data_IF_365542779585
#
_entry.id   IF_365542779585
#
_cell.length_a   1.000
_cell.length_b   1.000
_cell.length_c   1.000
_cell.angle_alpha   90.00
_cell.angle_beta   90.00
_cell.angle_gamma   90.00
#
_symmetry.space_group_name_H-M   'P 1'
#
loop_
_entity.id
_entity.type
_entity.pdbx_description
1 polymer ?
#
# COMPACT_ATOMS: atom_id res chain seq x y z
N UNK A 1 3.70 7.14 -38.95
CA UNK A 1 3.66 8.44 -38.73
C UNK A 1 3.08 9.31 -38.04
N UNK A 2 2.92 8.94 -36.35
CA UNK A 2 2.12 10.20 -36.36
C UNK A 2 2.65 11.30 -35.39
N UNK A 3 1.90 12.20 -35.60
CA UNK A 3 2.25 13.45 -35.91
C UNK A 3 2.61 14.67 -34.42
N UNK A 4 3.14 15.01 -34.00
CA UNK A 4 3.41 16.00 -32.89
C UNK A 4 2.31 17.05 -33.57
N UNK A 5 1.32 17.03 -32.43
CA UNK A 5 0.75 18.53 -31.72
C UNK A 5 0.96 19.31 -30.23
N UNK A 6 1.52 20.51 -30.73
CA UNK A 6 2.42 21.53 -29.24
C UNK A 6 0.78 22.13 -28.64
N UNK A 7 1.22 22.24 -27.56
CA UNK A 7 0.52 23.32 -26.87
C UNK A 7 0.87 23.66 -25.73
N UNK A 8 2.01 25.10 -25.67
CA UNK A 8 1.36 26.22 -24.90
C UNK A 8 0.85 26.05 -23.57
N UNK A 9 2.03 26.93 -23.09
CA UNK A 9 2.39 26.66 -21.72
C UNK A 9 1.14 28.54 -20.89
N UNK A 10 0.76 27.54 -19.82
CA UNK A 10 0.59 28.71 -19.00
C UNK A 10 0.89 28.69 -17.01
N UNK A 11 1.91 29.01 -16.56
CA UNK A 11 1.82 29.38 -14.91
C UNK A 11 0.16 29.81 -14.63
N UNK A 12 0.04 29.95 -12.96
CA UNK A 12 1.54 29.90 -12.07
C UNK A 12 0.41 28.91 -11.12
N UNK A 13 1.33 28.42 -10.00
CA UNK A 13 1.74 29.46 -8.50
C UNK A 13 2.24 28.59 -7.51
N UNK A 14 3.18 29.16 -6.41
CA UNK A 14 3.85 29.50 -5.64
C UNK A 14 2.57 28.72 -4.45
N UNK A 15 2.96 26.78 -4.21
CA UNK A 15 2.91 26.60 -3.31
C UNK A 15 3.86 25.99 -2.02
N UNK A 16 4.37 26.76 -1.55
CA UNK A 16 5.61 26.69 -0.31
C UNK A 16 4.97 25.46 0.66
N UNK A 17 5.16 24.74 0.60
CA UNK A 17 4.89 22.94 1.65
C UNK A 17 6.27 22.39 1.62
N UNK A 18 7.21 22.92 2.28
CA UNK A 18 8.35 21.64 2.42
C UNK A 18 8.05 20.47 3.09
N UNK A 19 7.97 19.13 2.71
CA UNK A 19 8.25 17.84 3.08
C UNK A 19 9.25 17.15 2.53
N UNK A 20 9.94 16.98 3.69
CA UNK A 20 11.32 15.90 3.82
C UNK A 20 12.82 16.31 2.86
N UNK A 21 13.69 16.89 3.55
CA UNK A 21 15.21 16.56 3.25
C UNK A 21 15.71 15.15 3.49
N UNK A 22 15.92 14.67 2.65
CA UNK A 22 17.27 13.54 3.08
C UNK A 22 17.36 12.61 1.60
N UNK A 23 16.77 12.01 0.38
CA UNK A 23 17.02 10.89 -0.04
C UNK A 23 17.62 11.39 -1.65
N UNK A 24 19.05 11.86 -1.72
CA UNK A 24 19.31 11.76 -3.32
C UNK A 24 18.97 10.37 -3.72
N UNK A 25 18.42 10.08 -4.38
CA UNK A 25 18.16 9.05 -5.12
C UNK A 25 17.97 9.91 -6.59
N UNK A 26 18.23 9.53 -7.51
CA UNK A 26 18.58 9.69 -9.44
C UNK A 26 17.18 9.55 -9.73
N UNK A 27 16.56 11.47 -9.87
CA UNK A 27 15.39 11.29 -11.19
C UNK A 27 14.54 9.95 -11.58
N UNK A 28 14.25 9.28 -11.69
CA UNK A 28 12.84 8.67 -12.12
C UNK A 28 11.78 9.63 -11.92
N UNK A 29 11.27 9.96 -13.11
CA UNK A 29 10.16 11.15 -13.10
C UNK A 29 8.88 10.51 -12.47
N UNK A 30 8.13 11.14 -11.34
CA UNK A 30 6.87 11.20 -10.67
C UNK A 30 6.85 11.89 -11.58
N UNK A 31 5.71 12.49 -12.75
CA UNK A 31 5.07 12.80 -13.67
C UNK A 31 4.20 11.99 -14.46
N UNK A 32 3.90 11.00 -14.14
CA UNK A 32 2.66 10.20 -14.25
C UNK A 32 2.38 9.90 -12.71
N UNK A 33 1.44 10.50 -12.21
CA UNK A 33 0.52 10.05 -11.09
C UNK A 33 -0.21 9.00 -12.37
N UNK A 34 0.38 8.11 -12.42
CA UNK A 34 -0.07 6.81 -12.65
C UNK A 34 -1.58 6.51 -11.87
N UNK A 35 -2.83 7.42 -11.95
CA UNK A 35 -4.04 7.19 -10.98
C UNK A 35 -3.90 5.42 -11.27
N UNK A 36 -3.73 4.80 -10.12
CA UNK A 36 -3.86 3.33 -10.54
C UNK A 36 -4.99 3.62 -10.90
N UNK A 37 -5.35 2.70 -12.16
CA UNK A 37 -6.54 2.50 -12.53
C UNK A 37 -6.86 0.79 -11.87
N UNK A 38 -7.49 0.82 -10.50
CA UNK A 38 -7.77 0.00 -9.40
C UNK A 38 -9.54 -0.62 -10.38
N UNK A 39 -9.42 -2.07 -10.74
CA UNK A 39 -10.19 -2.45 -11.52
C UNK A 39 -11.83 -2.58 -10.26
N UNK A 40 -11.17 -1.90 -9.22
CA UNK A 40 -12.62 -2.08 -8.47
C UNK A 40 -12.11 -1.11 -6.66
N UNK A 41 -13.21 -0.62 -6.33
CA UNK A 41 -13.02 0.17 -4.96
C UNK A 41 -12.21 -0.53 -4.07
N UNK A 42 -12.56 -2.02 -3.67
CA UNK A 42 -12.32 -3.08 -3.06
C UNK A 42 -10.77 -2.85 -3.38
N UNK A 43 -10.36 -3.40 -4.23
CA UNK A 43 -8.90 -3.24 -4.85
C UNK A 43 -7.71 -2.41 -4.34
N UNK A 44 -8.34 -0.79 -4.66
CA UNK A 44 -8.23 0.38 -4.18
C UNK A 44 -7.95 0.24 -2.96
N UNK A 45 -9.38 -0.16 -1.58
CA UNK A 45 -8.96 -0.22 -0.15
C UNK A 45 -7.89 -1.09 0.13
N UNK A 46 -8.01 -2.22 -0.59
CA UNK A 46 -7.05 -3.09 0.13
C UNK A 46 -5.85 -2.58 -0.49
N UNK A 47 -5.24 -2.41 -1.36
CA UNK A 47 -3.68 -1.46 -1.82
C UNK A 47 -3.34 -0.81 -0.75
N UNK A 48 -4.41 0.22 -0.55
CA UNK A 48 -4.09 1.35 0.50
C UNK A 48 -4.24 0.70 1.83
N UNK A 49 -4.83 -0.12 2.44
CA UNK A 49 -4.50 -0.60 3.28
C UNK A 49 -3.16 -1.65 3.52
N UNK A 50 -2.79 -2.18 2.42
CA UNK A 50 -1.86 -2.58 2.96
C UNK A 50 -0.30 -1.66 2.87
N UNK A 51 -0.31 -0.88 1.81
CA UNK A 51 1.13 0.08 1.86
C UNK A 51 0.84 0.84 3.15
N UNK A 52 -0.49 1.25 3.84
CA UNK A 52 -0.16 1.88 5.38
C UNK A 52 0.41 0.88 6.09
N UNK A 53 -0.08 -0.07 6.34
CA UNK A 53 0.33 -1.57 7.28
C UNK A 53 2.01 -1.70 6.86
N UNK A 54 1.97 -1.88 5.87
CA UNK A 54 3.47 -1.71 5.68
C UNK A 54 4.63 -0.89 5.93
N UNK A 55 4.14 0.23 5.88
CA UNK A 55 4.89 1.80 6.26
C UNK A 55 4.59 1.32 7.82
N UNK A 56 3.77 0.96 9.09
CA UNK A 56 3.57 0.70 10.33
C UNK A 56 4.67 -0.73 10.49
N UNK A 57 4.77 -1.42 9.78
CA UNK A 57 5.36 -2.49 9.98
C UNK A 57 7.18 -2.13 9.77
N UNK A 58 7.47 -1.30 8.59
CA UNK A 58 8.84 -0.69 8.70
C UNK A 58 9.08 0.37 9.32
N UNK A 59 8.05 0.73 10.22
CA UNK A 59 8.38 1.71 11.14
C UNK A 59 9.68 1.79 12.17
N UNK A 60 10.45 2.23 12.51
CA UNK A 60 11.52 2.59 14.06
C UNK A 60 10.60 2.93 15.10
N UNK A 61 11.13 2.60 16.38
CA UNK A 61 10.82 2.96 17.30
C UNK A 61 10.95 4.74 17.01
N UNK A 62 11.61 4.99 16.53
CA UNK A 62 11.74 6.80 16.62
C UNK A 62 10.84 7.75 16.21
N UNK A 63 10.01 6.49 15.12
CA UNK A 63 9.05 7.06 14.37
C UNK A 63 7.76 6.70 15.05
N UNK A 64 7.76 5.46 15.83
CA UNK A 64 6.32 4.90 16.22
C UNK A 64 6.47 4.41 16.89
N UNK A 65 5.99 4.52 17.96
CA UNK A 65 6.21 3.44 19.48
C UNK A 65 5.87 2.55 19.46
N UNK A 66 6.84 1.34 19.34
CA UNK A 66 6.23 0.50 19.25
C UNK A 66 5.01 -0.34 19.73
N UNK A 67 4.61 0.30 20.91
CA UNK A 67 3.17 -0.38 21.27
C UNK A 67 1.56 -0.19 21.06
N UNK A 68 2.19 1.18 19.95
CA UNK A 68 0.90 2.07 19.56
C UNK A 68 0.95 1.43 18.18
N UNK A 69 1.74 0.66 17.77
CA UNK A 69 2.35 -0.29 16.24
C UNK A 69 1.60 -1.65 16.41
N UNK A 70 1.93 -2.31 17.10
CA UNK A 70 1.38 -3.34 17.86
C UNK A 70 -0.71 -2.98 18.06
N UNK A 71 -0.56 -1.97 18.57
CA UNK A 71 -2.52 -1.49 18.75
C UNK A 71 -3.25 -1.43 17.53
N UNK A 72 -1.99 -0.61 16.24
CA UNK A 72 -3.43 -0.51 15.30
C UNK A 72 -3.45 -1.61 14.00
N UNK A 73 -2.02 -2.56 14.49
CA UNK A 73 -2.00 -3.93 13.60
C UNK A 73 -3.11 -4.79 13.84
N UNK A 74 -2.84 -4.96 15.82
CA UNK A 74 -4.14 -5.96 16.31
C UNK A 74 -5.68 -5.08 16.44
N UNK A 75 -6.02 -3.65 16.32
CA UNK A 75 -7.22 -3.49 15.53
C UNK A 75 -7.40 -3.70 13.82
N UNK A 76 -6.74 -4.14 12.74
CA UNK A 76 -7.29 -4.12 12.17
C UNK A 76 -7.28 -5.48 11.69
N UNK A 77 -6.51 -6.42 12.09
CA UNK A 77 -6.66 -7.77 12.50
C UNK A 77 -8.15 -8.09 12.96
N UNK A 78 -8.51 -7.57 14.08
CA UNK A 78 -9.85 -7.42 14.23
C UNK A 78 -10.74 -7.20 13.66
N UNK A 79 -10.48 -6.02 12.74
CA UNK A 79 -11.96 -5.80 11.67
C UNK A 79 -11.93 -6.53 10.94
N UNK A 80 -10.43 -7.09 9.95
CA UNK A 80 -10.73 -8.11 8.86
C UNK A 80 -10.79 -9.06 9.46
N UNK A 81 -11.07 -9.90 10.48
CA UNK A 81 -11.40 -10.91 10.88
C UNK A 81 -12.84 -11.30 11.03
N UNK A 82 -13.18 -9.82 11.57
CA UNK A 82 -14.93 -9.70 11.65
C UNK A 82 -15.59 -10.00 10.19
N UNK A 83 -14.96 -9.59 9.01
CA UNK A 83 -15.53 -9.87 8.17
C UNK A 83 -16.31 -11.32 7.58
N UNK A 84 -17.25 -10.89 6.46
CA UNK A 84 -17.92 -12.13 6.07
C UNK A 84 -17.28 -12.74 5.09
N UNK A 85 -17.34 -14.42 5.43
CA UNK A 85 -16.67 -15.12 4.88
C UNK A 85 -15.85 -15.21 2.86
N UNK A 86 -17.01 -14.91 2.78
CA UNK A 86 -16.86 -14.34 1.07
C UNK A 86 -16.11 -13.05 0.85
N UNK A 87 -15.95 -12.09 1.81
CA UNK A 87 -15.43 -10.91 1.51
C UNK A 87 -14.10 -10.56 2.27
N UNK A 88 -13.26 -11.55 3.20
CA UNK A 88 -12.04 -12.44 3.49
C UNK A 88 -11.50 -13.19 2.73
N UNK A 89 -12.32 -13.99 1.83
CA UNK A 89 -11.90 -14.70 0.36
C UNK A 89 -11.31 -13.55 -0.69
N UNK A 90 -12.40 -12.93 -0.76
CA UNK A 90 -11.72 -11.61 -2.21
C UNK A 90 -11.01 -11.01 -1.82
N UNK A 91 -10.26 -10.35 -0.31
CA UNK A 91 -9.21 -9.94 0.21
C UNK A 91 -7.89 -10.97 0.07
N UNK A 92 -8.04 -12.17 0.72
CA UNK A 92 -6.96 -12.83 0.62
C UNK A 92 -6.70 -13.15 -0.68
N UNK A 93 -7.27 -13.30 -2.30
CA UNK A 93 -7.56 -13.30 -3.39
C UNK A 93 -6.57 -11.66 -3.86
N UNK A 94 -6.81 -10.74 -3.44
CA UNK A 94 -6.29 -9.63 -3.93
C UNK A 94 -4.69 -9.29 -3.34
N UNK A 95 -4.71 -9.93 -1.76
CA UNK A 95 -3.20 -10.01 -1.59
C UNK A 95 -2.33 -10.75 -2.14
N UNK A 96 -2.41 -12.36 -1.95
CA UNK A 96 -1.59 -12.68 -3.19
C UNK A 96 -1.72 -12.55 -4.46
N UNK A 97 -2.70 -11.87 -4.85
CA UNK A 97 -2.07 -11.58 -6.46
C UNK A 97 -0.90 -10.13 -6.26
N UNK A 98 -0.95 -9.37 -5.13
CA UNK A 98 -0.08 -8.41 -4.81
C UNK A 98 0.99 -8.84 -4.46
N UNK A 99 1.33 -10.20 -3.84
CA UNK A 99 2.77 -10.92 -3.27
C UNK A 99 3.19 -11.32 -4.91
N UNK A 100 2.20 -12.02 -5.41
CA UNK A 100 2.52 -12.22 -6.70
C UNK A 100 3.40 -11.68 -7.94
N UNK A 101 2.60 -10.49 -7.37
CA UNK A 101 3.35 -9.21 -8.08
C UNK A 101 4.41 -8.41 -7.95
N UNK A 102 4.89 -8.76 -6.81
CA UNK A 102 5.85 -8.03 -5.71
C UNK A 102 7.00 -8.62 -5.93
N UNK A 103 8.00 -7.33 -6.52
CA UNK A 103 9.36 -7.74 -6.86
C UNK A 103 10.57 -7.60 -5.01
N UNK A 104 10.05 -7.01 -4.65
CA UNK A 104 10.62 -6.62 -3.23
C UNK A 104 10.60 -8.14 -2.19
N UNK A 105 11.35 -8.51 -1.87
CA UNK A 105 11.23 -10.14 -0.92
C UNK A 105 10.99 -9.77 0.47
N UNK A 106 10.72 -8.71 1.00
CA UNK A 106 10.77 -8.49 2.25
C UNK A 106 9.11 -8.20 2.34
N UNK A 107 8.57 -7.25 1.40
CA UNK A 107 7.34 -6.78 1.36
C UNK A 107 6.29 -8.09 0.97
N UNK A 108 7.29 -8.81 -0.23
CA UNK A 108 6.28 -10.24 -0.64
C UNK A 108 6.35 -11.40 0.73
N UNK A 109 6.98 -11.53 1.45
CA UNK A 109 7.26 -12.12 2.88
C UNK A 109 5.92 -11.37 3.58
N UNK A 110 5.66 -10.11 3.78
CA UNK A 110 4.54 -9.41 4.18
C UNK A 110 3.46 -10.03 3.77
N UNK A 111 3.36 -9.88 2.41
CA UNK A 111 2.24 -9.80 2.08
C UNK A 111 1.33 -11.60 1.93
N UNK A 112 2.41 -12.50 1.85
CA UNK A 112 2.18 -14.00 2.26
C UNK A 112 2.24 -14.58 3.52
N UNK A 113 2.48 -13.77 4.28
CA UNK A 113 2.33 -13.85 6.04
C UNK A 113 0.87 -13.04 6.39
N UNK A 114 0.51 -12.31 5.34
CA UNK A 114 -0.68 -11.56 5.93
C UNK A 114 -2.00 -12.04 6.21
N UNK A 115 -2.46 -13.11 5.64
CA UNK A 115 -3.65 -13.35 5.99
C UNK A 115 -3.29 -14.40 7.16
N UNK A 116 -2.50 -14.66 7.61
CA UNK A 116 -2.43 -15.32 8.92
C UNK A 116 -2.14 -14.90 9.84
N UNK A 117 -1.56 -13.80 9.58
CA UNK A 117 -1.09 -12.95 11.22
C UNK A 117 -2.43 -12.05 11.29
N UNK A 118 -3.46 -11.73 10.49
CA UNK A 118 -4.24 -10.86 10.59
C UNK A 118 -5.79 -12.12 10.54
N UNK A 119 -5.25 -13.12 10.88
CA UNK A 119 -6.68 -14.27 11.21
C UNK A 119 -7.67 -14.45 9.99
N UNK A 120 -7.07 -13.96 8.85
CA UNK A 120 -8.49 -14.29 7.46
C UNK A 120 -8.26 -15.55 7.28
N UNK A 121 -7.60 -16.42 7.76
CA UNK A 121 -7.70 -17.97 7.71
C UNK A 121 -7.42 -18.84 8.87
N UNK A 122 -8.44 -19.69 8.80
CA UNK A 122 -8.38 -20.61 10.20
C UNK A 122 -6.95 -21.38 10.07
N UNK A 123 -6.07 -21.54 10.96
CA UNK A 123 -5.34 -22.71 11.43
C UNK A 123 -6.36 -23.88 11.42
N UNK A 124 -5.41 -24.43 10.08
CA UNK A 124 -5.98 -25.89 9.90
C UNK A 124 -5.05 -26.87 11.23
N UNK A 125 -5.69 -27.09 12.00
CA UNK A 125 -5.04 -28.08 12.85
C UNK A 125 -5.49 -29.02 13.26
#
# INVERSE_FOLDING_TARGET
MNNCCRVSGYGPLDVSGVWWDGWTLPLICWETIVTPSYPSLTRALAEALIDVLWFIDGSEDEQMDQDDAVKVMEGVAHVVSTLPKDQRQELIELVGEMAAAETDAARREFLEEFPEDFGLIDDES
#
